data_IF_400897181483
#
_entry.id   IF_400897181483
#
_cell.length_a   1.000
_cell.length_b   1.000
_cell.length_c   1.000
_cell.angle_alpha   90.00
_cell.angle_beta   90.00
_cell.angle_gamma   90.00
#
_symmetry.space_group_name_H-M   'P 1'
#
loop_
_entity.id
_entity.type
_entity.pdbx_description
1 polymer ?
#
# COMPACT_ATOMS: atom_id res chain seq x y z
N UNK A 1 -16.67 -18.95 7.72
CA UNK A 1 -17.42 -17.66 7.09
C UNK A 1 -17.00 -17.79 5.82
N UNK A 2 -18.54 -17.35 5.16
CA UNK A 2 -19.05 -17.65 2.95
C UNK A 2 -18.78 -16.17 2.58
N UNK A 3 -17.33 -16.22 2.26
CA UNK A 3 -17.14 -14.84 1.21
C UNK A 3 -17.80 -14.53 -0.14
N UNK A 4 -18.12 -13.15 0.10
CA UNK A 4 -19.20 -12.67 -0.97
C UNK A 4 -18.13 -13.14 -2.57
N UNK A 5 -19.38 -12.95 -3.53
CA UNK A 5 -18.81 -13.42 -5.05
C UNK A 5 -18.26 -12.37 -5.56
N UNK A 6 -17.62 -12.57 -6.62
CA UNK A 6 -16.47 -11.06 -6.66
C UNK A 6 -17.41 -9.91 -7.24
N UNK A 7 -18.35 -9.53 -7.88
CA UNK A 7 -19.00 -8.50 -7.94
C UNK A 7 -19.50 -8.39 -6.77
N UNK A 8 -19.82 -8.91 -5.74
CA UNK A 8 -20.33 -8.24 -4.13
C UNK A 8 -19.09 -8.02 -3.14
N UNK A 9 -17.95 -8.83 -3.47
CA UNK A 9 -16.84 -8.28 -2.23
C UNK A 9 -16.68 -7.05 -2.51
N UNK A 10 -16.48 -6.41 -1.07
CA UNK A 10 -16.34 -5.48 -0.22
C UNK A 10 -15.36 -5.51 0.63
N UNK A 11 -14.33 -4.15 0.94
CA UNK A 11 -13.35 -3.82 2.14
C UNK A 11 -13.98 -3.26 3.02
N UNK A 12 -15.00 -2.90 2.72
CA UNK A 12 -15.87 -2.25 3.83
C UNK A 12 -16.90 -3.29 4.98
N UNK A 13 -16.97 -4.10 4.64
CA UNK A 13 -17.55 -5.87 5.26
C UNK A 13 -16.75 -6.00 6.61
N UNK A 14 -17.18 -5.48 7.94
CA UNK A 14 -16.23 -6.11 9.21
C UNK A 14 -15.79 -7.40 8.84
N UNK A 15 -16.71 -8.14 8.18
CA UNK A 15 -16.44 -9.77 8.09
C UNK A 15 -15.24 -9.68 7.42
N UNK A 16 -15.29 -9.69 5.93
CA UNK A 16 -14.00 -9.49 4.91
C UNK A 16 -12.91 -8.45 5.19
N UNK A 17 -12.86 -7.54 6.44
CA UNK A 17 -11.55 -7.01 7.16
C UNK A 17 -11.28 -8.26 7.95
N UNK A 18 -11.68 -8.60 8.98
CA UNK A 18 -11.53 -9.85 9.45
C UNK A 18 -10.41 -11.01 8.97
N UNK A 19 -11.19 -11.40 7.65
CA UNK A 19 -10.63 -12.42 7.26
C UNK A 19 -10.10 -12.28 5.82
N UNK A 20 -9.69 -11.11 5.96
CA UNK A 20 -8.73 -10.63 4.48
C UNK A 20 -7.67 -11.60 4.50
N UNK A 21 -6.86 -11.45 5.37
CA UNK A 21 -5.53 -11.97 5.20
C UNK A 21 -5.88 -13.55 5.21
N UNK A 22 -6.31 -14.38 5.59
CA UNK A 22 -6.32 -15.35 5.16
C UNK A 22 -7.39 -15.73 4.41
N UNK A 23 -8.44 -14.96 3.86
CA UNK A 23 -8.72 -15.31 2.38
C UNK A 23 -7.76 -15.03 1.20
N UNK A 24 -7.10 -13.84 0.86
CA UNK A 24 -5.79 -13.26 0.18
C UNK A 24 -5.05 -14.57 -0.11
N UNK A 25 -4.79 -15.15 0.87
CA UNK A 25 -3.46 -16.27 0.77
C UNK A 25 -4.29 -17.12 0.49
N UNK A 26 -5.25 -17.61 0.60
CA UNK A 26 -6.51 -18.69 -0.21
C UNK A 26 -6.41 -18.62 -1.41
N UNK A 27 -7.41 -17.22 -1.97
CA UNK A 27 -7.17 -16.85 -3.28
C UNK A 27 -6.02 -16.68 -4.19
N UNK A 28 -5.01 -16.06 -3.66
CA UNK A 28 -4.01 -15.80 -3.83
C UNK A 28 -2.78 -16.57 -3.54
N UNK A 29 -2.31 -17.82 -3.81
CA UNK A 29 -1.21 -18.91 -3.11
C UNK A 29 -0.20 -18.45 -2.85
N UNK A 30 0.36 -17.60 -4.04
CA UNK A 30 1.99 -16.90 -4.15
C UNK A 30 1.93 -15.47 -3.29
N UNK A 31 0.85 -15.12 -2.55
CA UNK A 31 0.69 -13.85 -2.02
C UNK A 31 1.72 -12.99 -1.24
N UNK A 32 2.18 -14.31 -0.15
CA UNK A 32 3.66 -14.22 0.47
C UNK A 32 4.63 -13.78 -0.54
N UNK A 33 4.80 -14.88 -1.27
CA UNK A 33 5.72 -14.63 -1.88
C UNK A 33 5.74 -13.42 -2.53
N UNK A 34 4.98 -13.05 -3.40
CA UNK A 34 5.29 -11.53 -4.46
C UNK A 34 5.31 -10.05 -3.21
N UNK A 35 4.36 -10.70 -2.03
CA UNK A 35 4.76 -9.43 -1.03
C UNK A 35 6.11 -9.30 -0.57
N UNK A 36 7.06 -10.61 -0.56
CA UNK A 36 8.06 -10.64 -0.11
C UNK A 36 8.98 -9.53 -1.28
N UNK A 37 8.66 -9.80 -2.75
CA UNK A 37 9.13 -9.64 -3.81
C UNK A 37 9.05 -7.85 -3.81
N UNK A 38 7.70 -7.57 -3.55
CA UNK A 38 7.53 -5.96 -3.60
C UNK A 38 8.40 -5.63 -2.54
N UNK A 39 8.03 -5.86 -1.18
CA UNK A 39 9.47 -5.67 -0.41
C UNK A 39 10.91 -5.20 -0.58
N UNK A 40 11.11 -6.46 -1.05
CA UNK A 40 12.65 -6.35 -1.63
C UNK A 40 12.94 -4.89 -2.56
N UNK A 41 12.13 -5.10 -3.54
CA UNK A 41 12.01 -3.77 -4.37
C UNK A 41 12.03 -2.23 -3.94
N UNK A 42 11.16 -2.27 -2.88
CA UNK A 42 11.44 -1.14 -1.60
C UNK A 42 12.62 -0.57 -1.50
N UNK A 43 13.70 -1.85 -0.42
CA UNK A 43 14.33 -1.75 0.02
C UNK A 43 15.63 -0.90 -1.09
N UNK A 44 15.45 -1.80 -2.35
CA UNK A 44 16.47 -1.22 -3.21
C UNK A 44 16.37 0.07 -3.41
N UNK A 45 15.13 0.70 -3.58
CA UNK A 45 14.41 2.20 -3.71
C UNK A 45 14.80 3.50 -2.68
N UNK A 46 14.26 2.65 -1.64
CA UNK A 46 14.05 3.44 -0.06
C UNK A 46 15.52 4.12 0.08
N UNK A 47 15.82 5.50 -0.25
CA UNK A 47 17.19 5.87 0.46
C UNK A 47 17.06 6.28 1.99
N UNK A 48 17.89 6.97 2.52
CA UNK A 48 18.43 6.88 3.31
C UNK A 48 17.12 8.62 3.69
N UNK A 49 16.37 8.53 4.86
CA UNK A 49 15.58 10.04 4.99
C UNK A 49 14.52 9.84 3.88
N UNK A 50 14.65 8.95 3.07
CA UNK A 50 13.05 8.68 2.38
C UNK A 50 11.90 8.37 2.54
N UNK A 51 11.15 8.62 1.61
CA UNK A 51 9.31 8.70 2.15
C UNK A 51 8.88 7.60 1.01
N UNK A 52 8.18 6.99 1.98
CA UNK A 52 6.98 5.82 1.00
C UNK A 52 5.79 6.25 1.23
N UNK A 53 5.14 5.45 0.85
CA UNK A 53 3.48 5.69 0.60
C UNK A 53 3.16 4.33 0.30
N UNK A 54 2.34 4.16 1.19
CA UNK A 54 1.90 2.33 1.09
C UNK A 54 0.09 2.21 1.05
N UNK A 55 0.21 2.57 -0.75
CA UNK A 55 -1.41 2.66 -0.88
C UNK A 55 -2.11 1.60 -1.20
N UNK A 56 -3.77 1.60 -0.43
CA UNK A 56 -4.34 0.67 -0.45
C UNK A 56 -3.64 -0.25 0.88
N UNK A 57 -3.09 -0.07 2.07
CA UNK A 57 -1.97 -0.59 2.90
C UNK A 57 -2.95 -1.71 3.55
N UNK A 58 -4.34 -1.88 3.36
CA UNK A 58 -4.99 -2.96 3.96
C UNK A 58 -4.78 -3.24 5.53
N UNK A 59 -4.44 -4.39 6.09
CA UNK A 59 -3.90 -4.18 7.22
C UNK A 59 -2.57 -4.09 8.00
N UNK A 60 -1.77 -3.58 6.94
CA UNK A 60 -0.19 -2.85 6.73
C UNK A 60 0.32 -4.29 6.77
N UNK A 61 0.35 -5.16 5.86
CA UNK A 61 1.68 -6.32 5.67
C UNK A 61 2.37 -5.94 4.56
N UNK A 62 2.83 -4.71 4.36
CA UNK A 62 4.21 -4.25 3.60
C UNK A 62 4.35 -3.08 4.64
N UNK A 63 4.57 -2.27 5.25
CA UNK A 63 4.71 -2.06 6.37
C UNK A 63 5.57 -2.84 7.60
N UNK A 64 4.76 -3.70 7.93
CA UNK A 64 5.25 -4.65 8.93
C UNK A 64 6.43 -5.31 8.38
N UNK A 65 6.81 -5.47 7.22
CA UNK A 65 7.73 -6.24 6.70
C UNK A 65 9.18 -5.33 6.56
N UNK A 66 8.54 -3.89 6.15
CA UNK A 66 9.46 -2.88 6.18
C UNK A 66 9.91 -2.46 7.40
N UNK A 67 9.29 -2.55 8.77
CA UNK A 67 9.71 -1.77 9.71
C UNK A 67 11.39 -1.47 10.12
N UNK A 68 11.66 -2.52 10.34
CA UNK A 68 13.28 -2.60 10.40
C UNK A 68 13.91 -1.38 9.49
N UNK A 69 13.76 -1.78 8.17
CA UNK A 69 14.49 -0.86 6.87
C UNK A 69 14.20 0.48 7.39
N UNK A 70 12.84 0.65 7.28
CA UNK A 70 11.95 2.52 7.91
C UNK A 70 12.99 2.98 9.08
N UNK A 71 13.22 2.03 10.47
CA UNK A 71 13.65 2.18 11.38
C UNK A 71 15.44 2.73 10.96
N UNK A 72 15.77 1.68 10.62
CA UNK A 72 17.40 2.08 9.70
C UNK A 72 17.97 3.21 9.15
N UNK A 73 16.96 3.33 8.32
CA UNK A 73 16.93 4.51 7.38
C UNK A 73 16.68 6.00 7.77
N UNK A 74 15.78 5.94 8.88
CA UNK A 74 15.37 7.23 9.40
C UNK A 74 14.15 7.52 8.13
N UNK A 75 13.67 6.64 7.42
CA UNK A 75 12.16 6.64 6.29
C UNK A 75 11.21 7.35 7.25
N UNK A 76 10.27 8.05 6.71
CA UNK A 76 8.94 7.81 6.48
C UNK A 76 7.81 7.21 5.83
N UNK A 77 7.08 6.62 6.54
CA UNK A 77 6.40 6.22 5.92
C UNK A 77 4.86 6.05 6.07
N UNK A 78 3.62 6.81 5.17
CA UNK A 78 2.68 7.03 4.80
C UNK A 78 1.93 5.87 4.30
N UNK A 79 0.45 5.71 4.79
CA UNK A 79 -0.04 4.66 4.74
C UNK A 79 -1.42 5.10 4.73
N UNK A 80 -1.86 4.23 3.50
CA UNK A 80 -3.34 5.26 2.81
C UNK A 80 -4.46 3.99 3.34
N UNK A 81 -5.69 4.05 3.75
CA UNK A 81 -6.36 3.17 3.18
C UNK A 81 -8.23 3.85 3.57
N UNK A 82 -8.99 3.22 2.41
CA UNK A 82 -10.03 3.86 2.57
C UNK A 82 -10.85 3.26 3.17
N UNK A 83 -10.72 1.35 3.36
CA UNK A 83 -11.49 1.18 4.11
C UNK A 83 -11.70 1.03 5.12
N UNK A 84 -12.63 2.02 6.32
CA UNK A 84 -12.54 2.42 7.85
C UNK A 84 -12.02 0.64 8.96
N UNK A 85 -13.24 -0.18 7.67
CA UNK A 85 -12.34 -1.97 9.08
C UNK A 85 -11.04 -2.27 8.73
N UNK A 86 -10.39 -2.31 7.46
CA UNK A 86 -9.17 -2.15 7.95
C UNK A 86 -8.67 -1.38 8.03
N UNK A 87 -8.20 -0.07 8.34
CA UNK A 87 -7.59 0.76 9.28
C UNK A 87 -8.14 0.53 10.59
N UNK A 88 -8.67 0.02 11.09
CA UNK A 88 -8.98 -0.55 12.09
C UNK A 88 -8.09 -1.76 12.71
N UNK A 89 -7.97 -2.27 11.74
CA UNK A 89 -7.00 -3.14 11.89
C UNK A 89 -5.56 -3.30 11.55
N UNK A 90 -5.60 -1.86 11.31
CA UNK A 90 -3.86 -1.63 10.44
C UNK A 90 -2.83 -1.53 11.81
N UNK A 91 -1.66 -2.61 11.59
CA UNK A 91 -0.43 -2.78 12.03
C UNK A 91 0.76 -2.60 11.69
N UNK A 92 0.89 -1.53 10.17
CA UNK A 92 2.01 -1.40 9.28
C UNK A 92 2.72 0.25 10.07
N UNK A 93 2.21 0.44 10.86
CA UNK A 93 3.08 1.46 11.66
C UNK A 93 3.20 2.77 10.50
N UNK A 94 3.80 4.03 11.21
CA UNK A 94 3.97 5.22 10.24
C UNK A 94 2.46 6.24 10.23
N UNK A 95 2.22 6.63 9.54
CA UNK A 95 1.23 7.69 9.51
C UNK A 95 0.07 6.96 8.57
N UNK A 96 -0.73 6.31 8.92
CA UNK A 96 -2.29 6.00 8.65
C UNK A 96 -3.16 7.23 7.83
N UNK A 97 -3.29 6.96 6.86
CA UNK A 97 -4.35 8.09 6.48
C UNK A 97 -5.68 7.43 5.67
N UNK A 98 -7.45 7.39 6.36
CA UNK A 98 -7.92 6.88 6.17
C UNK A 98 -8.99 7.93 5.31
N UNK A 99 -8.63 7.40 4.06
CA UNK A 99 -9.20 8.84 2.76
C UNK A 99 -8.54 7.51 1.55
N UNK A 100 -9.57 7.92 -0.01
CA UNK A 100 -9.49 7.53 -1.04
C UNK A 100 -7.94 8.38 -1.49
N UNK A 101 -7.08 7.77 -1.95
CA UNK A 101 -5.29 8.22 -2.65
C UNK A 101 -6.00 9.50 -3.56
N UNK A 102 -7.15 9.14 -4.04
CA UNK A 102 -7.61 11.04 -5.03
C UNK A 102 -7.75 11.78 -4.35
N UNK A 103 -7.91 12.27 -3.10
CA UNK A 103 -8.59 12.93 -1.66
C UNK A 103 -7.15 13.27 -1.31
N UNK A 104 -5.66 12.45 -0.94
CA UNK A 104 -5.07 12.87 -0.70
C UNK A 104 -3.67 13.75 -1.47
N UNK A 105 -3.52 14.55 -0.36
CA UNK A 105 -2.36 15.62 -0.97
C UNK A 105 -0.69 14.92 -0.69
N UNK A 106 -0.62 13.94 -1.46
CA UNK A 106 0.64 13.69 -1.67
C UNK A 106 2.01 14.82 -1.21
N UNK A 107 2.72 14.85 -0.18
CA UNK A 107 3.90 14.90 -0.03
C UNK A 107 5.09 14.82 -1.13
N UNK A 108 6.25 14.89 -1.32
CA UNK A 108 7.15 14.88 -2.33
C UNK A 108 7.37 12.93 -1.70
N UNK A 109 7.72 12.30 -2.30
CA UNK A 109 8.25 10.42 -1.68
C UNK A 109 9.58 10.30 -2.88
N UNK A 110 10.19 9.01 -2.20
CA UNK A 110 10.82 8.23 -3.25
C UNK A 110 10.48 7.10 -3.66
N UNK A 111 9.33 6.24 -2.82
CA UNK A 111 9.00 4.76 -3.64
C UNK A 111 7.06 5.24 -3.05
N UNK A 112 6.50 4.83 -3.84
CA UNK A 112 5.06 4.81 -3.92
C UNK A 112 4.70 3.08 -4.14
N UNK A 113 3.89 2.28 -3.18
CA UNK A 113 3.29 0.87 -3.47
C UNK A 113 1.68 1.02 -3.82
N UNK A 114 1.35 0.37 -4.52
CA UNK A 114 0.26 0.31 -5.34
C UNK A 114 -0.31 -1.74 -5.31
N UNK A 115 -0.17 -2.26 -4.28
CA UNK A 115 0.34 -3.60 -4.51
C UNK A 115 -1.21 -4.06 -4.63
N UNK A 116 -1.90 -4.35 -5.37
CA UNK A 116 -3.38 -5.15 -5.75
C UNK A 116 -4.32 -3.98 -5.13
N UNK A 117 -4.31 -2.72 -6.10
CA UNK A 117 -5.10 -2.20 -5.46
C UNK A 117 -5.36 -1.42 -6.82
N UNK A 118 -4.85 -1.41 -7.87
CA UNK A 118 -4.82 -0.50 -9.36
C UNK A 118 -6.56 -0.87 -9.80
N UNK A 119 -6.37 -2.44 -9.64
CA UNK A 119 -7.40 -3.78 -10.43
C UNK A 119 -9.20 -3.21 -9.43
N UNK A 120 -9.06 -2.26 -8.41
CA UNK A 120 -10.18 -1.79 -8.19
C UNK A 120 -10.63 -0.51 -8.21
N UNK A 121 -9.81 0.59 -9.36
CA UNK A 121 -10.10 1.67 -9.68
C UNK A 121 -10.35 1.31 -11.07
N UNK A 122 -11.15 2.44 -11.59
CA UNK A 122 -11.24 2.87 -13.10
C UNK A 122 -10.22 2.98 -13.98
N UNK A 123 -10.21 3.21 -14.73
CA UNK A 123 -9.56 3.80 -15.93
C UNK A 123 -8.70 5.26 -15.82
N UNK A 124 -9.80 6.28 -15.70
CA UNK A 124 -10.28 7.44 -15.34
C UNK A 124 -9.34 7.34 -14.19
N UNK A 125 -9.46 6.56 -13.09
CA UNK A 125 -8.80 7.15 -12.01
C UNK A 125 -7.53 6.36 -11.78
N UNK A 126 -7.36 5.28 -12.47
CA UNK A 126 -5.80 5.14 -12.58
C UNK A 126 -5.04 5.67 -13.09
N UNK A 127 -5.13 6.50 -13.92
CA UNK A 127 -5.01 7.61 -14.93
C UNK A 127 -4.43 8.76 -13.95
N UNK A 128 -5.35 9.06 -13.62
CA UNK A 128 -5.41 10.39 -12.75
C UNK A 128 -4.52 10.08 -11.29
N UNK A 129 -4.50 8.89 -10.18
CA UNK A 129 -3.91 8.32 -9.66
C UNK A 129 -2.13 8.19 -10.03
N UNK A 130 -2.01 7.89 -11.31
CA UNK A 130 -0.64 7.70 -11.53
C UNK A 130 0.44 8.94 -11.98
N UNK A 131 -0.84 9.97 -12.60
CA UNK A 131 -0.35 11.59 -13.10
C UNK A 131 0.22 12.49 -11.80
N UNK A 132 -0.72 12.16 -10.40
CA UNK A 132 -0.38 12.68 -9.23
C UNK A 132 0.58 12.04 -8.33
N UNK A 133 0.78 10.82 -8.65
CA UNK A 133 1.99 10.19 -7.88
C UNK A 133 2.92 10.57 -9.03
N UNK A 134 3.29 10.48 -9.81
CA UNK A 134 4.07 11.19 -10.29
C UNK A 134 4.78 12.54 -10.59
N UNK A 135 3.86 13.45 -10.48
CA UNK A 135 4.58 14.91 -9.71
C UNK A 135 4.87 14.79 -8.45
N UNK A 136 5.10 13.97 -7.48
CA UNK A 136 5.55 14.07 -6.39
C UNK A 136 7.13 13.22 -5.98
N UNK A 137 7.30 12.31 -7.48
CA UNK A 137 8.09 11.35 -7.06
C UNK A 137 9.46 12.05 -7.33
N UNK A 138 10.14 12.48 -6.20
CA UNK A 138 11.80 12.26 -6.37
C UNK A 138 12.20 11.89 -7.65
N UNK A 139 13.48 12.16 -8.23
CA UNK A 139 14.38 11.75 -8.63
C UNK A 139 15.37 10.97 -8.16
N UNK A 140 15.72 10.93 -7.88
CA UNK A 140 16.92 10.69 -6.80
C UNK A 140 17.98 9.52 -7.38
N UNK A 141 16.69 8.43 -7.80
CA UNK A 141 17.47 7.55 -8.51
C UNK A 141 18.39 7.79 -9.98
N UNK A 142 18.22 8.93 -10.33
CA UNK A 142 18.68 9.41 -11.61
C UNK A 142 20.85 9.85 -11.47
N UNK A 143 20.87 9.65 -9.96
CA UNK A 143 22.32 9.66 -9.31
C UNK A 143 23.12 8.24 -9.63
N UNK A 144 21.94 7.36 -9.70
CA UNK A 144 22.72 6.27 -9.92
C UNK A 144 22.89 5.14 -10.86
N UNK A 145 22.39 5.74 -12.09
CA UNK A 145 22.14 5.43 -13.63
C UNK A 145 23.42 5.49 -13.90
#
# INVERSE_FOLDING_TARGET
MEIPKLGQWTFESENIAKSFDAHVREQLPFYDIVTNAVVHIVRHYLPKNGVIYDIGASTGNIGVKLKEDITHRDAKLYAIETSKEMSDLYVGGGDLIVDSAQNVDFKNFDVAVCFLVLMFLSKKEQIALIKKLKDKLNNRRRLHA
#
